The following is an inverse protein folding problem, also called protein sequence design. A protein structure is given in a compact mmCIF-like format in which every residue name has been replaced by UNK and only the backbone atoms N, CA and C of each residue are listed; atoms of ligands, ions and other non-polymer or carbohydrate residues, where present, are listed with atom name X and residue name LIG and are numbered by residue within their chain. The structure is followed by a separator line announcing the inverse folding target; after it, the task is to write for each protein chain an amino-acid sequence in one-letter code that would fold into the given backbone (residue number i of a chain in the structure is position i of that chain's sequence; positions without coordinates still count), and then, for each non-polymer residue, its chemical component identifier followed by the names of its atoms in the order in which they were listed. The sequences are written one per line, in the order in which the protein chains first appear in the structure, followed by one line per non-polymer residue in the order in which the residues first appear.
data_IF_612966363844
#
_entry.id   IF_612966363844
#
_cell.length_a   1.000
_cell.length_b   1.000
_cell.length_c   1.000
_cell.angle_alpha   90.00
_cell.angle_beta   90.00
_cell.angle_gamma   90.00
#
_symmetry.space_group_name_H-M   'P 1'
#
loop_
_entity.id
_entity.type
_entity.pdbx_description
1 polymer ?
#
# COMPACT_ATOMS: atom_id res chain seq x y z
N UNK A 1 13.97 -22.42 -4.75
CA UNK A 1 12.71 -22.21 -5.02
C UNK A 1 12.88 -20.57 -6.10
N UNK A 2 12.73 -20.94 -7.39
CA UNK A 2 12.46 -19.44 -8.20
C UNK A 2 11.30 -18.79 -8.06
N UNK A 3 12.19 -17.57 -7.45
CA UNK A 3 11.07 -16.16 -7.31
C UNK A 3 10.37 -16.50 -9.06
N UNK A 4 8.97 -16.22 -8.56
CA UNK A 4 8.26 -16.25 -9.74
C UNK A 4 8.78 -14.93 -10.99
N UNK A 5 9.02 -15.15 -12.00
CA UNK A 5 9.30 -14.04 -12.93
C UNK A 5 8.68 -13.32 -13.20
N UNK A 6 9.38 -11.77 -13.32
CA UNK A 6 8.53 -10.83 -13.35
C UNK A 6 7.69 -10.40 -14.62
N UNK A 7 6.26 -10.68 -14.39
CA UNK A 7 5.69 -10.20 -15.67
C UNK A 7 5.37 -8.87 -15.67
N UNK A 8 5.53 -8.12 -17.27
CA UNK A 8 4.95 -7.04 -17.14
C UNK A 8 3.48 -7.13 -17.71
N UNK A 9 2.38 -6.49 -17.22
CA UNK A 9 1.16 -6.53 -17.37
C UNK A 9 0.42 -5.08 -17.13
N UNK A 10 -0.51 -5.59 -17.67
CA UNK A 10 -1.71 -4.14 -17.11
C UNK A 10 -2.35 -4.03 -15.55
N UNK A 11 -2.39 -3.57 -15.13
CA UNK A 11 -3.17 -2.95 -13.75
C UNK A 11 -3.98 -3.61 -13.22
N UNK A 12 -4.90 -3.59 -14.48
CA UNK A 12 -5.91 -4.38 -13.59
C UNK A 12 -5.78 -6.07 -13.99
N UNK A 13 -4.91 -6.61 -14.69
CA UNK A 13 -4.92 -8.09 -14.61
C UNK A 13 -3.96 -8.20 -13.11
N UNK A 14 -3.08 -7.35 -12.20
CA UNK A 14 -2.25 -7.46 -11.33
C UNK A 14 -3.59 -7.76 -10.23
N UNK A 15 -3.21 -8.58 -9.76
CA UNK A 15 -3.84 -8.99 -7.79
C UNK A 15 -3.82 -8.31 -7.01
N UNK A 16 -4.64 -7.52 -6.18
CA UNK A 16 -4.92 -6.62 -4.99
C UNK A 16 -3.88 -7.14 -4.40
N UNK A 17 -3.08 -5.68 -3.44
CA UNK A 17 -2.19 -6.80 -2.78
C UNK A 17 -0.54 -6.48 -3.71
N UNK A 18 -0.66 -6.94 -4.37
CA UNK A 18 0.66 -7.40 -5.07
C UNK A 18 1.66 -6.48 -5.05
N UNK A 19 3.37 -6.50 -5.04
CA UNK A 19 4.21 -5.99 -5.25
C UNK A 19 4.18 -5.57 -6.26
N UNK A 20 4.62 -4.72 -6.83
CA UNK A 20 4.78 -4.44 -8.66
C UNK A 20 5.84 -2.93 -8.72
N UNK A 21 6.65 -3.28 -9.69
CA UNK A 21 7.33 -1.79 -9.93
C UNK A 21 6.84 -1.65 -11.18
N UNK A 22 6.93 -0.20 -11.69
CA UNK A 22 6.72 0.40 -12.51
C UNK A 22 8.18 0.93 -13.68
N UNK A 23 7.62 0.63 -14.58
CA UNK A 23 9.04 0.28 -15.65
C UNK A 23 9.86 0.70 -16.09
N UNK A 24 9.25 2.34 -16.12
CA UNK A 24 9.98 3.07 -16.87
C UNK A 24 10.44 4.39 -15.65
N UNK A 25 11.03 3.78 -14.24
CA UNK A 25 11.06 4.28 -13.78
C UNK A 25 12.62 4.69 -13.20
N UNK A 26 12.79 5.75 -12.88
CA UNK A 26 14.87 6.19 -12.73
C UNK A 26 15.37 5.44 -11.44
N UNK A 27 14.53 5.14 -10.65
CA UNK A 27 14.73 4.63 -9.74
C UNK A 27 14.06 2.85 -9.20
N UNK A 28 14.71 1.78 -10.09
CA UNK A 28 14.61 0.66 -10.07
C UNK A 28 13.90 -0.05 -8.44
N UNK A 29 14.76 0.18 -7.48
CA UNK A 29 14.50 0.28 -5.92
C UNK A 29 12.85 0.31 -5.64
N UNK A 30 12.14 1.41 -6.63
CA UNK A 30 11.05 2.04 -6.09
C UNK A 30 9.74 0.76 -6.02
N UNK A 31 9.35 0.05 -4.82
CA UNK A 31 8.68 -0.95 -4.85
C UNK A 31 7.02 -0.60 -3.96
N UNK A 32 6.44 -1.23 -5.28
CA UNK A 32 5.10 -0.28 -4.81
C UNK A 32 4.14 -1.59 -3.98
N UNK A 33 3.24 -1.31 -3.86
CA UNK A 33 1.75 -2.18 -3.44
C UNK A 33 0.83 -1.65 -4.80
N UNK A 34 0.21 -2.56 -5.25
CA UNK A 34 -1.09 -2.35 -6.26
C UNK A 34 -2.46 -2.51 -5.29
N UNK A 35 -2.90 -1.54 -5.16
CA UNK A 35 -3.87 -1.29 -4.32
C UNK A 35 -5.48 -0.83 -5.04
N UNK A 36 -6.88 -1.52 -4.69
CA UNK A 36 -7.71 -1.11 -5.33
C UNK A 36 -9.05 -0.83 -4.50
N UNK A 37 -10.17 0.32 -4.79
CA UNK A 37 -11.16 0.61 -4.39
C UNK A 37 -11.78 0.38 -4.49
N UNK A 38 -13.03 -0.58 -4.77
CA UNK A 38 -14.38 -0.87 -4.77
C UNK A 38 -15.48 0.34 -5.52
N UNK A 39 -15.60 0.85 -6.03
CA UNK A 39 -16.66 1.89 -6.01
C UNK A 39 -18.01 1.32 -6.61
N UNK A 40 -19.31 2.35 -6.79
CA UNK A 40 -20.45 1.33 -7.22
C UNK A 40 -20.66 0.91 -8.48
N UNK A 41 -19.71 1.07 -9.77
CA UNK A 41 -19.57 0.60 -10.85
C UNK A 41 -18.28 0.30 -11.55
N UNK A 42 -17.27 0.45 -10.66
CA UNK A 42 -15.74 0.05 -11.15
C UNK A 42 -15.05 0.24 -10.00
N UNK A 43 -13.51 -0.01 -10.27
CA UNK A 43 -12.60 -0.12 -9.41
C UNK A 43 -11.67 0.77 -9.98
N UNK A 44 -11.48 1.56 -8.91
CA UNK A 44 -10.11 2.56 -8.79
C UNK A 44 -9.15 2.00 -8.59
N UNK A 45 -7.83 1.97 -9.11
CA UNK A 45 -7.17 1.30 -9.59
C UNK A 45 -5.55 2.58 -8.59
N UNK A 46 -4.89 2.30 -7.42
CA UNK A 46 -3.91 2.49 -7.19
C UNK A 46 -2.46 2.18 -7.06
N UNK A 47 -1.18 2.67 -6.55
CA UNK A 47 0.04 2.33 -6.08
C UNK A 47 0.20 3.21 -4.86
N UNK A 48 0.89 2.44 -4.21
CA UNK A 48 1.97 2.65 -2.56
C UNK A 48 2.99 2.66 -2.85
N UNK A 49 4.02 3.83 -2.66
CA UNK A 49 5.77 3.14 -2.60
C UNK A 49 5.94 3.18 -1.22
N UNK A 50 5.97 1.61 -1.23
CA UNK A 50 6.94 0.88 0.05
C UNK A 50 8.63 0.99 0.39
N UNK A 51 9.12 1.47 -1.22
CA UNK A 51 10.36 1.08 -1.28
C UNK A 51 10.96 1.81 -0.51
N UNK A 52 10.96 2.80 0.55
CA UNK A 52 12.12 3.72 1.04
C UNK A 52 11.26 3.77 2.41
N UNK A 53 12.21 4.31 3.54
CA UNK A 53 12.80 4.07 4.60
C UNK A 53 12.31 5.66 5.53
N UNK A 54 11.81 6.31 4.59
CA UNK A 54 11.08 7.19 5.16
C UNK A 54 9.31 7.24 4.96
N UNK A 55 8.84 6.97 5.81
CA UNK A 55 7.68 6.81 6.32
C UNK A 55 6.37 8.23 6.07
N UNK A 56 6.98 9.49 6.19
CA UNK A 56 6.41 10.52 6.63
C UNK A 56 5.17 11.19 5.19
N UNK A 57 5.50 10.63 4.02
CA UNK A 57 5.18 11.57 3.04
C UNK A 57 4.28 9.98 1.99
N UNK A 58 4.09 8.99 2.71
CA UNK A 58 3.40 7.95 2.39
C UNK A 58 1.76 8.31 1.35
N UNK A 59 1.56 8.43 0.23
CA UNK A 59 0.58 8.70 -0.23
C UNK A 59 -0.20 7.34 -1.65
N UNK A 60 -0.93 7.37 -1.48
CA UNK A 60 -2.22 7.07 -2.36
C UNK A 60 -2.22 7.26 -3.95
N UNK A 61 -1.46 6.61 -5.21
CA UNK A 61 -1.22 7.22 -6.30
C UNK A 61 -2.23 6.58 -6.99
N UNK A 62 -3.03 7.51 -7.84
CA UNK A 62 -3.81 6.86 -8.78
C UNK A 62 -3.26 6.53 -10.09
N UNK A 63 -3.71 5.49 -10.74
CA UNK A 63 -2.87 4.88 -12.01
C UNK A 63 -4.25 4.80 -13.12
N UNK A 64 -3.98 4.60 -13.99
CA UNK A 64 -5.07 3.85 -15.10
C UNK A 64 -4.80 2.38 -15.09
N UNK A 65 -5.96 1.74 -15.11
CA UNK A 65 -6.15 0.29 -15.19
C UNK A 65 -5.32 -0.76 -16.72
N UNK A 66 -4.74 0.47 -17.23
CA UNK A 66 -4.33 -0.24 -18.55
C UNK A 66 -2.97 0.20 -18.61
N UNK A 67 -2.69 0.97 -17.48
CA UNK A 67 -0.82 1.01 -17.13
C UNK A 67 -0.02 -0.25 -17.23
N UNK A 68 0.85 -0.37 -17.74
CA UNK A 68 1.78 -1.28 -18.08
C UNK A 68 2.40 -1.42 -16.47
N UNK A 69 2.57 -2.37 -15.87
CA UNK A 69 3.51 -2.57 -14.69
C UNK A 69 4.26 -4.06 -14.31
N UNK A 70 4.93 -3.92 -13.90
CA UNK A 70 6.01 -5.42 -13.29
C UNK A 70 5.31 -5.95 -12.50
N UNK A 71 4.36 -7.01 -12.17
CA UNK A 71 3.91 -7.70 -11.07
C UNK A 71 4.94 -8.59 -10.57
N UNK A 72 5.15 -8.50 -9.54
CA UNK A 72 6.13 -9.51 -8.35
C UNK A 72 5.66 -10.72 -8.32
N UNK A 73 4.22 -11.06 -8.47
CA UNK A 73 3.97 -11.95 -7.72
C UNK A 73 3.74 -12.78 -6.38
N UNK A 74 3.40 -11.57 -5.32
CA UNK A 74 3.48 -11.82 -4.07
C UNK A 74 3.06 -10.45 -3.30
N UNK A 75 2.52 -10.56 -2.14
CA UNK A 75 2.42 -9.51 -1.35
C UNK A 75 3.06 -9.29 -0.42
N UNK A 76 3.93 -8.04 0.16
CA UNK A 76 4.78 -7.80 1.05
C UNK A 76 3.96 -8.42 2.41
N UNK A 77 5.33 -8.93 2.88
CA UNK A 77 5.31 -9.44 4.61
C UNK A 77 5.42 -7.96 5.05
N UNK A 78 4.94 -7.40 6.01
CA UNK A 78 5.84 -6.53 7.06
C UNK A 78 5.73 -7.09 8.25
N UNK A 79 7.21 -6.97 8.75
CA UNK A 79 7.58 -6.23 10.62
C UNK A 79 7.47 -5.28 10.73
N UNK A 80 6.42 -5.85 11.78
CA UNK A 80 5.98 -4.24 12.72
C UNK A 80 6.65 -4.00 14.17
N UNK A 81 7.13 -3.27 14.23
CA UNK A 81 7.30 -2.40 15.72
C UNK A 81 7.26 -1.29 15.77
N UNK A 82 6.93 -0.77 17.65
CA UNK A 82 6.71 0.21 17.65
C UNK A 82 8.01 0.68 19.05
N UNK A 83 8.39 2.27 18.32
CA UNK A 83 9.42 2.60 19.30
C UNK A 83 8.90 3.45 20.09
N UNK A 84 7.64 3.37 20.07
CA UNK A 84 6.43 4.84 20.98
C UNK A 84 5.14 4.42 21.11
N UNK A 85 4.86 4.58 22.20
CA UNK A 85 3.13 4.33 22.53
C UNK A 85 2.15 5.59 21.87
N UNK A 86 1.65 5.44 20.46
CA UNK A 86 1.13 6.65 20.23
C UNK A 86 -0.18 6.28 20.51
N UNK A 87 -1.21 7.53 20.41
CA UNK A 87 -2.70 7.45 20.67
C UNK A 87 -3.19 7.56 19.36
N UNK A 88 -2.73 7.43 18.14
CA UNK A 88 -3.30 7.91 17.16
C UNK A 88 -2.46 7.62 16.11
N UNK A 89 -2.79 6.86 14.73
CA UNK A 89 -1.50 6.67 13.97
C UNK A 89 -1.51 7.88 13.09
N UNK A 90 0.10 8.29 12.65
CA UNK A 90 0.20 9.36 11.41
C UNK A 90 0.26 8.28 9.84
N UNK A 91 1.13 9.74 9.18
CA UNK A 91 0.98 8.99 7.89
C UNK A 91 2.08 7.87 7.50
N UNK A 92 1.99 7.18 7.32
CA UNK A 92 3.15 6.20 7.09
C UNK A 92 3.26 5.32 8.40
N UNK A 93 2.17 4.92 9.60
CA UNK A 93 1.79 4.15 10.33
C UNK A 93 1.01 3.14 9.69
N UNK A 94 1.76 1.90 10.53
CA UNK A 94 1.09 0.81 10.51
C UNK A 94 0.10 0.91 11.89
N UNK A 95 -1.43 0.21 11.81
CA UNK A 95 -2.04 0.35 12.79
C UNK A 95 -3.09 -1.31 12.94
N UNK A 96 -3.88 -1.65 14.00
CA UNK A 96 -4.29 -2.13 14.07
C UNK A 96 -5.66 -1.36 14.82
N UNK A 97 -7.28 -2.50 14.65
CA UNK A 97 -8.45 -2.22 14.94
C UNK A 97 -9.34 -3.52 14.95
N UNK A 98 -10.38 -3.30 15.08
CA UNK A 98 -11.15 -4.87 15.16
C UNK A 98 -11.82 -5.37 13.85
N UNK A 99 -11.13 -4.24 12.65
CA UNK A 99 -11.64 -4.36 11.17
C UNK A 99 -10.36 -4.81 10.40
N UNK A 100 -9.22 -4.79 10.78
CA UNK A 100 -7.82 -5.45 10.38
C UNK A 100 -6.46 -4.48 10.70
N UNK A 101 -5.67 -4.47 9.82
CA UNK A 101 -4.58 -3.92 10.51
C UNK A 101 -4.23 -2.73 8.70
N UNK A 102 -3.76 -1.93 9.22
CA UNK A 102 -3.95 -0.73 8.28
C UNK A 102 -2.78 0.16 8.21
N UNK A 103 -2.58 0.66 6.87
CA UNK A 103 -1.26 1.72 6.87
C UNK A 103 -2.03 2.59 6.20
N UNK A 104 -1.81 3.93 7.23
CA UNK A 104 -2.29 5.19 7.16
C UNK A 104 -1.53 5.69 5.75
N UNK A 105 -2.31 6.36 4.77
CA UNK A 105 -1.28 7.17 3.55
C UNK A 105 -2.39 8.67 3.45
N UNK A 106 -1.52 9.32 3.07
CA UNK A 106 -2.45 10.45 2.00
C UNK A 106 -2.85 10.31 0.64
N UNK A 107 -4.10 10.69 0.99
CA UNK A 107 -4.87 10.93 -0.52
C UNK A 107 -5.64 12.15 -0.82
N UNK A 108 -5.03 12.59 -2.20
CA UNK A 108 -5.18 14.09 -2.69
C UNK A 108 -6.76 13.81 -3.68
N UNK A 109 -7.69 14.86 -2.93
CA UNK A 109 -9.05 14.62 -4.04
C UNK A 109 -9.26 15.87 -4.12
N UNK A 110 -9.21 16.40 -5.22
CA UNK A 110 -9.47 18.05 -5.87
C UNK A 110 -8.85 18.73 -4.66
N UNK A 111 -7.76 18.76 -4.69
CA UNK A 111 -6.26 19.89 -3.73
C UNK A 111 -6.83 19.42 -2.28
N UNK A 112 -7.73 18.60 -2.07
CA UNK A 112 -7.96 18.86 -0.49
C UNK A 112 -6.89 17.25 -0.18
N UNK A 113 -6.45 17.61 0.88
CA UNK A 113 -5.55 16.44 1.46
C UNK A 113 -6.32 15.86 2.38
N UNK A 114 -6.65 13.74 2.13
CA UNK A 114 -7.10 13.41 3.01
C UNK A 114 -6.55 11.98 3.53
N UNK A 115 -6.95 11.50 4.07
CA UNK A 115 -6.11 9.95 4.60
C UNK A 115 -6.84 8.71 4.03
N UNK A 116 -6.20 7.92 3.37
CA UNK A 116 -6.75 7.14 2.81
C UNK A 116 -6.27 5.78 3.68
N UNK A 117 -6.90 4.67 3.59
CA UNK A 117 -6.25 3.57 4.84
C UNK A 117 -6.04 1.75 4.14
N UNK A 118 -5.15 1.46 4.04
CA UNK A 118 -4.68 0.39 2.97
C UNK A 118 -4.46 -0.46 3.97
N UNK A 119 -5.35 -1.75 3.52
CA UNK A 119 -5.47 -3.18 4.38
C UNK A 119 -4.14 -3.74 4.02
N UNK A 120 -3.02 -3.98 4.96
CA UNK A 120 -1.73 -4.63 4.85
C UNK A 120 -1.58 -5.98 3.96
N UNK A 121 -2.58 -6.69 4.21
CA UNK A 121 -2.95 -7.96 3.55
C UNK A 121 -3.26 -8.15 2.43
N UNK A 122 -4.40 -7.58 1.77
CA UNK A 122 -5.02 -7.51 0.91
C UNK A 122 -4.44 -6.36 -0.07
N UNK A 123 -4.32 -5.19 -0.06
CA UNK A 123 -3.89 -4.09 -0.73
C UNK A 123 -5.33 -2.73 -0.91
N UNK A 124 -6.54 -3.98 -0.21
CA UNK A 124 -7.37 -3.47 -0.49
C UNK A 124 -7.89 -1.66 0.32
N UNK A 125 -8.44 -0.55 -0.27
CA UNK A 125 -8.43 0.59 0.06
C UNK A 125 -9.78 1.09 1.00
N UNK A 126 -9.39 0.82 2.38
CA UNK A 126 -10.58 1.23 3.00
C UNK A 126 -10.70 2.97 3.71
N UNK A 127 -12.41 3.37 3.64
CA UNK A 127 -12.15 4.72 4.26
C UNK A 127 -12.71 4.30 6.02
N UNK A 128 -12.39 5.29 6.34
CA UNK A 128 -12.49 5.69 8.20
C UNK A 128 -12.24 4.78 9.22
N UNK A 129 -11.01 4.18 8.94
CA UNK A 129 -10.19 3.13 9.94
C UNK A 129 -9.59 3.52 11.39
N UNK A 130 -9.60 4.96 11.52
CA UNK A 130 -8.89 5.19 12.81
C UNK A 130 -10.25 5.70 14.31
N UNK A 131 -10.59 4.62 14.33
CA UNK A 131 -11.56 4.08 15.57
C UNK A 131 -11.44 2.74 16.17
N UNK A 132 -11.17 3.10 17.84
CA UNK A 132 -11.00 1.61 18.18
C UNK A 132 -10.03 1.02 17.92
N UNK A 133 -8.79 1.84 18.09
CA UNK A 133 -7.54 1.61 17.38
C UNK A 133 -6.94 0.82 18.90
N UNK A 134 -6.45 -0.37 18.60
CA UNK A 134 -5.81 -1.42 19.22
C UNK A 134 -4.08 -1.05 19.73
N UNK A 135 -3.26 -1.08 18.51
CA UNK A 135 -2.16 -0.81 18.15
C UNK A 135 -1.68 -0.05 17.39
N UNK A 136 -0.73 0.74 17.82
CA UNK A 136 0.05 1.45 16.50
C UNK A 136 1.91 1.31 16.19
N UNK A 137 1.57 0.43 15.12
CA UNK A 137 3.71 0.72 14.79
C UNK A 137 3.63 1.84 13.56
N UNK A 138 5.14 2.60 14.10
CA UNK A 138 5.43 3.72 13.94
C UNK A 138 6.61 3.18 12.48
N UNK A 139 7.10 2.18 12.95
CA UNK A 139 8.29 1.28 12.51
C UNK A 139 7.79 -0.02 11.63
N UNK A 140 8.29 -0.09 10.75
CA UNK A 140 8.01 -1.60 9.65
C UNK A 140 8.82 -1.85 8.71
N UNK A 141 9.06 -2.68 8.44
CA UNK A 141 10.06 -3.45 7.60
C UNK A 141 9.52 -4.41 6.73
N UNK A 142 10.21 -4.50 5.11
CA UNK A 142 9.58 -5.56 4.35
C UNK A 142 10.23 -6.70 4.49
N UNK A 143 10.02 -7.45 5.12
CA UNK A 143 10.57 -8.93 5.76
C UNK A 143 10.47 -10.14 4.30
N UNK A 144 10.38 -10.28 3.59
CA UNK A 144 9.26 -11.11 2.79
C UNK A 144 8.89 -10.99 1.67
N UNK A 145 9.55 -11.32 0.46
CA UNK A 145 8.71 -10.92 -1.00
C UNK A 145 8.84 -12.29 -1.69
N UNK A 146 7.87 -13.41 -1.19
CA UNK A 146 7.77 -14.76 -1.75
C UNK A 146 7.18 -15.06 -3.01
#
# INVERSE_FOLDING_TARGET
MDDPKPIKLQAYKISCGHAVLKPDEVNKKNLYIKAERKGADYIHHYLIQIGFFKTNNLSLIYIDPEENLIDRGYIPTFALSSSKTYKKPEIGHIFENNNGTFLKVIETIRSQKMFAFIDIYSGEVRRRQERKITQVYDCWEIISVT
#
